data_IF_051583788187
#
_entry.id   IF_051583788187
#
_cell.length_a   1.000
_cell.length_b   1.000
_cell.length_c   1.000
_cell.angle_alpha   90.00
_cell.angle_beta   90.00
_cell.angle_gamma   90.00
#
_symmetry.space_group_name_H-M   'P 1'
#
loop_
_entity.id
_entity.type
_entity.pdbx_description
1 polymer ?
#
# COMPACT_ATOMS: atom_id res chain seq x y z
N UNK A 1 -35.58 -6.84 33.70
CA UNK A 1 -34.28 -7.18 33.16
C UNK A 1 -34.05 -6.52 32.10
N UNK A 2 -33.11 -5.05 31.90
CA UNK A 2 -32.68 -4.86 30.62
C UNK A 2 -31.07 -5.53 30.01
N UNK A 3 -31.30 -6.60 29.06
CA UNK A 3 -30.21 -7.10 28.74
C UNK A 3 -29.27 -6.27 28.01
N UNK A 4 -28.15 -5.12 28.36
CA UNK A 4 -27.22 -4.26 27.50
C UNK A 4 -26.59 -5.20 26.80
N UNK A 5 -27.01 -5.54 25.31
CA UNK A 5 -25.66 -6.64 25.02
C UNK A 5 -24.69 -5.99 24.73
N UNK A 6 -23.40 -6.41 26.11
CA UNK A 6 -22.09 -6.21 25.74
C UNK A 6 -21.51 -7.39 25.07
N UNK A 7 -21.38 -7.22 23.58
CA UNK A 7 -20.57 -7.45 22.59
C UNK A 7 -19.54 -6.85 22.89
N UNK A 8 -18.32 -6.97 23.43
CA UNK A 8 -16.97 -7.06 23.66
C UNK A 8 -16.22 -7.47 22.09
N UNK A 9 -16.11 -6.35 21.26
CA UNK A 9 -15.16 -6.51 19.70
C UNK A 9 -13.74 -6.57 20.56
N UNK A 10 -13.13 -7.83 19.90
CA UNK A 10 -11.49 -7.80 20.88
C UNK A 10 -11.10 -7.14 19.65
N UNK A 11 -10.09 -6.30 20.36
CA UNK A 11 -8.77 -5.56 20.00
C UNK A 11 -8.24 -6.94 18.39
N UNK A 12 -8.53 -7.97 18.80
CA UNK A 12 -8.06 -9.13 17.60
C UNK A 12 -8.56 -9.17 16.38
N UNK A 13 -9.90 -8.30 16.56
CA UNK A 13 -11.01 -9.06 15.69
C UNK A 13 -11.09 -8.00 14.34
N UNK A 14 -10.09 -6.81 14.65
CA UNK A 14 -10.25 -5.44 13.41
C UNK A 14 -8.61 -4.82 13.10
N UNK A 15 -7.71 -5.58 13.37
CA UNK A 15 -6.97 -5.52 12.53
C UNK A 15 -5.92 -6.80 12.78
N UNK A 16 -6.44 -7.97 12.37
CA UNK A 16 -5.85 -9.01 11.85
C UNK A 16 -3.94 -8.76 12.14
N UNK A 17 -3.65 -9.47 12.38
CA UNK A 17 -1.85 -9.39 12.57
C UNK A 17 -1.20 -9.60 11.28
N UNK A 18 -1.98 -10.46 10.52
CA UNK A 18 -2.30 -10.70 9.03
C UNK A 18 -2.15 -9.84 8.02
N UNK A 19 -3.11 -9.10 8.21
CA UNK A 19 -3.41 -7.44 7.69
C UNK A 19 -1.56 -6.78 8.07
N UNK A 20 -1.15 -6.74 8.69
CA UNK A 20 0.04 -5.81 9.07
C UNK A 20 1.24 -6.31 8.32
N UNK A 21 1.29 -8.08 8.51
CA UNK A 21 2.17 -8.64 7.52
C UNK A 21 2.28 -8.55 6.42
N UNK A 22 0.89 -8.60 5.59
CA UNK A 22 0.67 -8.62 4.05
C UNK A 22 0.89 -7.07 3.47
N UNK A 23 0.71 -5.75 4.15
CA UNK A 23 0.91 -4.82 3.70
C UNK A 23 2.70 -4.39 4.16
N UNK A 24 3.12 -5.16 5.28
CA UNK A 24 4.70 -5.05 5.22
C UNK A 24 5.47 -5.80 4.07
N UNK A 25 4.63 -6.81 3.75
CA UNK A 25 5.34 -7.30 2.18
C UNK A 25 4.80 -6.49 0.93
N UNK A 26 3.54 -6.19 0.82
CA UNK A 26 3.32 -5.23 -0.14
C UNK A 26 4.20 -4.13 -0.49
N UNK A 27 4.75 -3.60 0.84
CA UNK A 27 5.92 -2.07 0.71
C UNK A 27 7.46 -2.97 0.97
N UNK A 28 7.57 -3.94 1.28
CA UNK A 28 8.64 -4.33 0.85
C UNK A 28 9.17 -4.82 -1.16
N UNK A 29 7.91 -5.57 -1.67
CA UNK A 29 7.66 -6.04 -2.74
C UNK A 29 7.52 -4.63 -3.59
N UNK A 30 6.99 -3.27 -3.21
CA UNK A 30 7.22 -1.89 -3.61
C UNK A 30 8.42 -1.68 -4.14
N UNK A 31 9.17 -1.71 -2.84
CA UNK A 31 10.48 -1.35 -2.97
C UNK A 31 11.46 -1.65 -3.54
N UNK A 32 11.45 -3.39 -3.33
CA UNK A 32 12.17 -4.61 -4.90
C UNK A 32 11.87 -3.91 -6.15
N UNK A 33 10.38 -3.82 -6.26
CA UNK A 33 9.83 -3.69 -7.92
C UNK A 33 10.58 -2.55 -8.34
N UNK A 34 10.77 -1.44 -7.52
CA UNK A 34 11.09 0.23 -8.05
C UNK A 34 12.41 -0.14 -8.20
N UNK A 35 13.21 -0.86 -7.32
CA UNK A 35 14.48 -1.02 -7.30
C UNK A 35 15.26 -1.14 -8.64
N UNK A 36 14.17 -2.66 -8.92
CA UNK A 36 14.45 -3.44 -9.74
C UNK A 36 14.36 -2.61 -11.65
N UNK A 37 13.42 -1.71 -11.18
CA UNK A 37 12.51 -0.80 -12.60
C UNK A 37 13.67 0.48 -12.24
N UNK A 38 14.32 0.76 -11.42
CA UNK A 38 15.71 1.90 -11.59
C UNK A 38 16.54 1.57 -11.95
N UNK A 39 16.83 -0.02 -12.08
CA UNK A 39 18.29 -0.33 -13.03
C UNK A 39 18.30 -0.91 -13.72
N UNK A 40 17.20 -1.77 -14.06
CA UNK A 40 16.67 -1.80 -15.70
C UNK A 40 16.12 -0.48 -16.93
N UNK A 41 15.73 0.73 -16.29
CA UNK A 41 15.46 1.96 -16.55
C UNK A 41 16.17 2.69 -17.72
N UNK A 42 16.37 2.97 -19.17
CA UNK A 42 16.90 3.49 -19.62
C UNK A 42 16.46 5.00 -19.90
N UNK A 43 17.18 6.16 -20.39
CA UNK A 43 16.66 7.41 -20.58
C UNK A 43 15.93 7.43 -22.00
N UNK A 44 14.91 7.93 -21.90
CA UNK A 44 14.32 8.49 -22.64
C UNK A 44 14.61 9.09 -24.64
N UNK A 45 13.63 9.12 -25.23
CA UNK A 45 14.56 9.58 -26.80
C UNK A 45 14.55 11.35 -26.68
N UNK A 46 14.31 11.96 -25.19
CA UNK A 46 14.75 13.53 -24.71
C UNK A 46 15.93 13.52 -23.75
N UNK A 47 16.73 12.10 -23.88
CA UNK A 47 17.78 11.99 -22.49
C UNK A 47 17.36 12.18 -21.23
N UNK A 48 15.91 12.08 -20.94
CA UNK A 48 15.67 12.06 -19.68
C UNK A 48 16.10 10.64 -18.92
N UNK A 49 16.56 10.85 -18.05
CA UNK A 49 16.95 9.32 -17.26
C UNK A 49 15.73 8.77 -16.25
N UNK A 50 15.84 7.16 -16.49
CA UNK A 50 14.73 6.71 -16.25
C UNK A 50 13.69 6.33 -16.18
N UNK A 51 12.78 6.73 -17.93
CA UNK A 51 11.21 6.62 -18.24
C UNK A 51 11.17 5.47 -19.30
N UNK A 52 11.44 5.12 -19.33
CA UNK A 52 11.46 3.98 -20.32
C UNK A 52 12.85 2.52 -20.24
N UNK A 53 12.15 1.43 -20.82
CA UNK A 53 12.70 0.12 -20.85
C UNK A 53 13.38 0.14 -21.94
N UNK A 54 14.40 0.23 -22.35
CA UNK A 54 15.36 -0.05 -23.78
C UNK A 54 15.57 -1.87 -23.76
N UNK A 55 15.45 -2.21 -24.82
CA UNK A 55 16.18 -3.73 -24.47
C UNK A 55 16.52 -3.89 -25.85
N UNK A 56 18.01 -4.06 -26.13
CA UNK A 56 18.52 -4.93 -27.33
C UNK A 56 18.13 -6.08 -27.47
N UNK A 57 18.01 -6.96 -29.07
CA UNK A 57 17.90 -7.93 -29.02
C UNK A 57 18.56 -8.41 -30.64
N UNK A 58 19.74 -8.24 -30.89
CA UNK A 58 20.31 -8.71 -31.99
C UNK A 58 20.41 -7.45 -32.72
N UNK A 59 20.34 -6.98 -34.02
CA UNK A 59 20.46 -5.84 -34.24
C UNK A 59 19.34 -4.88 -34.20
N UNK A 60 18.23 -5.29 -33.77
CA UNK A 60 17.28 -4.35 -32.98
C UNK A 60 17.29 -3.61 -31.92
N UNK A 61 16.89 -2.61 -31.44
CA UNK A 61 16.30 -2.11 -29.96
C UNK A 61 14.87 -2.03 -29.88
N UNK A 62 14.29 -2.01 -28.94
CA UNK A 62 12.86 -2.05 -28.57
C UNK A 62 13.00 -1.30 -27.06
N UNK A 63 12.39 -0.16 -27.11
CA UNK A 63 12.10 1.06 -25.96
C UNK A 63 10.51 0.98 -25.68
N UNK A 64 10.25 1.14 -24.49
CA UNK A 64 8.95 0.63 -23.89
C UNK A 64 8.75 1.90 -23.09
N UNK A 65 7.96 2.57 -22.54
CA UNK A 65 7.35 3.43 -21.48
C UNK A 65 5.59 3.23 -21.53
N UNK A 66 5.21 3.89 -20.34
CA UNK A 66 5.61 4.64 -19.07
C UNK A 66 6.76 3.08 -18.29
N UNK A 67 7.54 3.23 -18.35
CA UNK A 67 8.65 2.43 -17.12
C UNK A 67 8.77 2.86 -15.79
N UNK A 68 8.21 2.29 -14.45
CA UNK A 68 8.25 2.94 -13.66
C UNK A 68 9.89 3.07 -12.53
N UNK A 69 11.10 3.50 -13.70
CA UNK A 69 12.02 3.94 -12.92
C UNK A 69 12.01 4.91 -12.60
N UNK A 70 13.17 5.19 -12.07
CA UNK A 70 13.32 6.35 -10.82
C UNK A 70 12.65 7.64 -11.27
N UNK A 71 12.81 7.66 -12.30
CA UNK A 71 11.17 9.42 -12.15
C UNK A 71 10.64 9.65 -12.07
N UNK A 72 9.54 7.84 -12.09
CA UNK A 72 8.57 7.74 -11.42
C UNK A 72 8.48 7.46 -9.76
N UNK A 73 9.45 6.69 -9.58
CA UNK A 73 9.66 5.65 -8.04
C UNK A 73 10.23 6.76 -7.43
N UNK A 74 11.17 7.15 -7.50
CA UNK A 74 11.68 8.60 -6.29
C UNK A 74 10.52 8.97 -5.52
N UNK A 75 9.64 9.41 -6.17
CA UNK A 75 8.42 10.53 -5.88
C UNK A 75 7.62 9.16 -4.76
N UNK A 76 7.48 8.45 -5.04
CA UNK A 76 6.68 7.10 -4.39
C UNK A 76 7.49 6.89 -3.30
N UNK A 77 8.77 6.28 -3.00
CA UNK A 77 9.82 6.01 -2.40
C UNK A 77 9.58 7.01 -1.43
N UNK A 78 9.88 8.59 -1.66
CA UNK A 78 9.86 9.91 -0.93
C UNK A 78 8.64 9.82 0.07
N UNK A 79 7.40 9.76 -0.60
CA UNK A 79 5.74 9.43 0.05
C UNK A 79 5.90 8.28 0.78
N UNK A 80 6.22 7.14 0.39
CA UNK A 80 6.57 6.12 1.59
C UNK A 80 7.42 6.19 2.57
N UNK A 81 8.62 6.56 2.47
CA UNK A 81 9.22 7.03 3.78
C UNK A 81 8.47 7.73 4.59
N UNK A 82 7.89 9.51 4.55
CA UNK A 82 7.20 10.52 5.24
C UNK A 82 5.92 9.33 5.38
N UNK A 83 5.80 8.82 5.29
CA UNK A 83 3.81 8.31 5.33
C UNK A 83 4.85 6.85 6.45
N UNK A 84 5.36 6.18 6.13
CA UNK A 84 5.66 5.36 7.17
C UNK A 84 6.33 5.95 8.33
N UNK A 85 7.25 6.89 7.98
CA UNK A 85 7.44 7.51 9.61
C UNK A 85 6.23 8.19 10.32
N UNK A 86 5.41 8.94 9.36
CA UNK A 86 3.97 9.09 10.47
C UNK A 86 2.92 8.30 10.71
N UNK A 87 2.76 7.16 10.46
CA UNK A 87 1.92 6.41 10.67
C UNK A 87 2.73 5.84 12.13
N UNK A 88 4.14 5.42 11.78
CA UNK A 88 4.86 5.09 13.11
C UNK A 88 4.84 5.86 14.49
N UNK A 89 4.92 7.07 13.77
CA UNK A 89 4.92 8.28 14.89
C UNK A 89 3.05 8.49 15.61
N UNK A 90 2.26 8.51 14.91
CA UNK A 90 0.70 8.73 14.87
C UNK A 90 0.94 7.12 15.73
N UNK A 91 0.97 6.05 15.78
CA UNK A 91 0.57 4.52 16.44
C UNK A 91 1.31 5.05 17.69
N UNK A 92 2.82 5.66 18.03
CA UNK A 92 3.79 5.94 18.96
C UNK A 92 2.62 6.84 19.78
N UNK A 93 1.82 7.89 19.20
CA UNK A 93 1.67 8.72 20.07
C UNK A 93 0.23 8.13 20.37
N UNK A 94 -0.64 7.12 20.09
CA UNK A 94 -2.10 6.49 20.60
C UNK A 94 -1.72 5.77 21.39
N UNK A 95 -0.69 5.36 21.69
CA UNK A 95 0.05 4.19 22.36
C UNK A 95 0.13 4.65 24.02
N UNK A 96 1.02 5.67 23.71
CA UNK A 96 1.75 5.84 24.81
C UNK A 96 0.76 7.40 25.61
N UNK A 97 -0.25 7.47 24.90
CA UNK A 97 -0.80 8.18 26.02
C UNK A 97 -1.49 7.75 27.44
N UNK A 98 -1.57 8.36 28.60
CA UNK A 98 -1.70 7.88 29.36
C UNK A 98 -3.40 7.62 29.49
N UNK A 99 -3.73 6.40 30.58
CA UNK A 99 -5.25 6.20 30.63
C UNK A 99 -5.71 6.91 31.21
N UNK A 100 -6.89 7.58 31.20
CA UNK A 100 -7.65 8.64 32.02
C UNK A 100 -8.09 7.75 32.75
N UNK A 101 -8.09 7.95 34.05
CA UNK A 101 -8.48 8.10 35.81
C UNK A 101 -9.76 8.15 35.80
N UNK A 102 -10.83 7.41 36.12
CA UNK A 102 -12.31 7.54 36.16
C UNK A 102 -13.29 6.28 36.01
N UNK A 103 -14.25 6.61 35.23
CA UNK A 103 -15.37 5.39 35.39
C UNK A 103 -14.82 4.50 34.12
N UNK A 104 -15.38 3.26 34.32
CA UNK A 104 -14.99 1.80 33.83
C UNK A 104 -15.69 2.01 32.45
N UNK A 105 -16.93 3.21 32.11
CA UNK A 105 -17.39 3.59 31.01
C UNK A 105 -16.86 4.40 30.13
N UNK A 106 -16.21 5.42 30.97
CA UNK A 106 -15.02 6.23 30.44
C UNK A 106 -13.64 6.05 29.86
N UNK A 107 -13.06 4.69 30.21
CA UNK A 107 -12.00 4.28 29.68
C UNK A 107 -12.40 2.82 28.53
N UNK A 108 -13.42 2.53 28.69
CA UNK A 108 -14.03 1.80 27.85
C UNK A 108 -14.42 2.64 26.79
N UNK A 109 -14.71 3.42 26.57
CA UNK A 109 -14.95 4.32 25.60
C UNK A 109 -13.80 4.72 24.91
N UNK A 110 -12.30 5.55 25.80
CA UNK A 110 -11.32 6.08 24.63
C UNK A 110 -10.46 4.78 24.72
N UNK A 111 -10.76 3.53 24.96
CA UNK A 111 -9.98 2.31 24.55
C UNK A 111 -10.50 1.82 22.89
N UNK A 112 -12.00 1.90 23.11
CA UNK A 112 -12.58 2.17 21.72
C UNK A 112 -12.21 2.97 20.47
N UNK A 113 -11.96 4.50 20.91
CA UNK A 113 -11.52 5.39 19.70
C UNK A 113 -10.32 5.34 19.49
N UNK A 114 -9.28 4.82 20.48
CA UNK A 114 -8.14 4.18 20.34
C UNK A 114 -7.85 3.59 19.27
N UNK A 115 -8.55 2.15 19.12
CA UNK A 115 -8.67 1.51 18.01
C UNK A 115 -8.98 1.71 16.87
N UNK A 116 -9.91 2.61 17.16
CA UNK A 116 -10.92 3.35 15.78
C UNK A 116 -9.60 3.69 14.71
N UNK A 117 -9.15 4.73 15.66
CA UNK A 117 -7.65 5.68 15.23
C UNK A 117 -6.52 4.81 14.81
N UNK A 118 -6.24 3.70 15.29
CA UNK A 118 -5.37 2.93 14.96
C UNK A 118 -5.27 2.39 13.87
N UNK A 119 -6.68 2.17 13.50
CA UNK A 119 -7.43 1.41 12.11
C UNK A 119 -7.54 2.37 11.27
N UNK A 120 -7.82 3.22 11.80
CA UNK A 120 -7.89 4.74 10.22
C UNK A 120 -6.40 4.96 9.78
N UNK A 121 -5.05 4.95 11.12
CA UNK A 121 -4.27 5.49 10.74
C UNK A 121 -3.57 4.06 9.78
N UNK A 122 -3.72 2.61 9.58
CA UNK A 122 -3.02 1.82 9.30
C UNK A 122 -3.97 1.54 8.24
N UNK A 123 -4.76 1.57 7.49
CA UNK A 123 -5.61 1.64 6.64
C UNK A 123 -5.03 2.83 5.37
N UNK A 124 -5.03 4.04 6.10
CA UNK A 124 -4.61 5.14 5.23
C UNK A 124 -3.01 4.44 5.25
N UNK A 125 -2.44 3.87 5.73
CA UNK A 125 -0.88 3.96 5.41
C UNK A 125 -0.96 2.51 4.81
N UNK A 126 -2.32 1.42 4.42
CA UNK A 126 -1.95 0.38 3.34
C UNK A 126 -2.55 1.34 2.22
N UNK A 127 -3.14 2.10 2.12
CA UNK A 127 -3.43 2.66 0.74
C UNK A 127 -2.57 3.69 0.21
N UNK A 128 -1.90 3.93 0.97
CA UNK A 128 -0.37 4.89 0.30
C UNK A 128 0.70 3.45 -0.08
N UNK A 129 0.51 2.28 0.39
CA UNK A 129 1.57 1.19 0.13
C UNK A 129 0.66 0.64 -1.46
N UNK A 130 -0.32 0.21 -1.24
CA UNK A 130 -0.57 -0.88 -2.34
C UNK A 130 -1.42 0.07 -3.54
N UNK A 131 -1.75 0.97 -3.31
CA UNK A 131 -2.20 2.32 -4.61
C UNK A 131 -1.05 2.07 -5.73
N UNK A 132 0.49 2.37 -5.13
CA UNK A 132 1.41 2.94 -5.93
C UNK A 132 2.11 1.28 -6.24
N UNK A 133 1.73 0.04 -5.77
CA UNK A 133 2.05 -0.99 -5.96
C UNK A 133 1.47 -1.75 -7.25
N UNK A 134 -0.15 -1.58 -7.16
CA UNK A 134 -1.09 -1.63 -7.82
C UNK A 134 -0.72 -1.22 -9.28
N UNK A 135 -0.28 0.09 -9.26
CA UNK A 135 -0.12 0.66 -10.68
C UNK A 135 1.81 0.27 -10.95
N UNK A 136 2.73 0.61 -10.36
CA UNK A 136 3.87 -0.17 -10.42
C UNK A 136 3.41 -1.29 -11.34
N UNK A 137 2.96 -2.39 -10.64
CA UNK A 137 3.01 -3.41 -11.44
C UNK A 137 2.38 -3.98 -12.48
N UNK A 138 1.35 -3.12 -12.53
CA UNK A 138 0.18 -2.92 -13.77
C UNK A 138 1.17 -2.79 -14.72
N UNK A 139 1.94 -0.95 -14.32
CA UNK A 139 2.83 -0.18 -15.75
C UNK A 139 4.14 -1.51 -16.44
N UNK A 140 4.63 -1.89 -15.29
CA UNK A 140 5.99 -3.16 -15.59
C UNK A 140 5.61 -4.13 -16.23
N UNK A 141 4.11 -4.88 -16.06
CA UNK A 141 3.59 -5.98 -16.75
C UNK A 141 3.11 -5.66 -17.69
N UNK A 142 2.45 -4.42 -18.66
CA UNK A 142 2.41 -3.55 -19.55
C UNK A 142 3.54 -3.53 -20.68
N UNK A 143 4.63 -3.19 -20.46
CA UNK A 143 5.84 -2.58 -20.63
C UNK A 143 6.84 -3.88 -21.24
N UNK A 144 6.81 -4.96 -20.04
CA UNK A 144 7.64 -6.26 -20.49
C UNK A 144 6.54 -7.53 -21.29
N UNK A 145 5.45 -6.94 -21.43
CA UNK A 145 4.39 -7.91 -22.67
C UNK A 145 4.68 -7.35 -23.67
N UNK A 146 4.78 -6.15 -23.69
CA UNK A 146 4.67 -5.42 -25.00
C UNK A 146 6.38 -5.82 -25.92
N UNK A 147 6.99 -5.93 -25.15
CA UNK A 147 8.36 -6.47 -25.91
C UNK A 147 7.77 -7.54 -26.65
N UNK A 148 8.33 -7.39 -28.10
CA UNK A 148 8.48 -8.65 -28.42
C UNK A 148 9.67 -9.53 -28.80
N UNK A 149 10.79 -8.82 -28.77
CA UNK A 149 11.96 -9.97 -28.74
C UNK A 149 13.00 -10.25 -27.79
N UNK A 150 11.89 -10.40 -26.30
CA UNK A 150 12.07 -11.03 -25.26
C UNK A 150 11.72 -12.52 -24.97
N UNK A 151 12.88 -13.15 -24.30
CA UNK A 151 12.61 -14.18 -23.99
C UNK A 151 11.47 -14.99 -23.31
N UNK A 152 11.09 -16.00 -23.07
CA UNK A 152 9.83 -16.35 -22.15
C UNK A 152 9.74 -16.26 -20.98
N UNK A 153 11.24 -15.38 -20.10
CA UNK A 153 11.28 -15.69 -18.73
C UNK A 153 10.84 -14.67 -18.67
N UNK A 154 11.20 -13.54 -19.33
CA UNK A 154 10.48 -12.27 -19.30
C UNK A 154 9.22 -11.59 -19.06
N UNK A 155 8.23 -12.16 -20.61
CA UNK A 155 6.99 -12.61 -20.10
C UNK A 155 6.49 -13.44 -18.99
N UNK A 156 6.83 -14.29 -18.79
CA UNK A 156 6.73 -15.17 -17.71
C UNK A 156 6.73 -14.00 -16.13
N UNK A 157 7.83 -13.19 -15.91
CA UNK A 157 7.85 -12.15 -15.47
C UNK A 157 7.05 -11.41 -15.49
N UNK A 158 6.29 -10.53 -16.52
CA UNK A 158 5.27 -9.76 -16.68
C UNK A 158 3.70 -10.51 -16.32
N UNK A 159 3.54 -11.57 -16.55
CA UNK A 159 2.39 -12.18 -16.00
C UNK A 159 2.36 -12.37 -14.80
N UNK A 160 3.80 -12.84 -13.84
CA UNK A 160 3.37 -12.92 -12.19
C UNK A 160 2.95 -11.23 -11.80
N UNK A 161 3.52 -10.12 -12.41
CA UNK A 161 3.16 -8.99 -12.11
C UNK A 161 1.16 -8.51 -11.61
N UNK A 162 0.51 -9.56 -12.17
CA UNK A 162 -0.36 -9.39 -12.64
C UNK A 162 -1.65 -9.66 -11.40
N UNK A 163 -1.16 -11.15 -11.07
CA UNK A 163 -1.99 -11.30 -9.65
C UNK A 163 -1.03 -10.49 -8.76
N UNK A 164 -0.11 -9.72 -8.27
CA UNK A 164 0.38 -8.85 -7.18
C UNK A 164 -0.18 -7.57 -7.56
N UNK A 165 -0.77 -7.11 -8.83
CA UNK A 165 -1.36 -5.95 -9.13
C UNK A 165 -2.78 -6.31 -8.60
N UNK A 166 -3.27 -7.11 -7.96
CA UNK A 166 -4.92 -7.37 -8.03
C UNK A 166 -5.13 -7.54 -6.82
N UNK A 167 -4.02 -8.47 -5.58
CA UNK A 167 -3.95 -8.31 -4.86
C UNK A 167 -4.04 -6.74 -4.17
N UNK A 168 -2.54 -5.85 -4.12
CA UNK A 168 -2.38 -4.69 -4.17
C UNK A 168 -3.65 -3.47 -4.46
N UNK A 169 -4.58 -3.74 -5.38
CA UNK A 169 -5.45 -3.27 -5.91
C UNK A 169 -6.74 -3.72 -4.80
N UNK A 170 -6.97 -4.78 -4.27
CA UNK A 170 -7.54 -5.55 -3.38
C UNK A 170 -7.50 -4.68 -2.10
N UNK A 171 -6.18 -4.83 -1.41
CA UNK A 171 -5.66 -4.42 -0.47
C UNK A 171 -5.98 -3.07 -0.22
N UNK A 172 -5.49 -1.97 -1.31
CA UNK A 172 -6.01 -0.42 -1.43
C UNK A 172 -7.48 -0.19 -1.57
N UNK A 173 -8.15 -0.96 -2.03
CA UNK A 173 -9.78 -0.57 -2.22
C UNK A 173 -10.42 -1.05 -0.68
N UNK A 174 -9.82 -2.55 0.01
CA UNK A 174 -10.17 -1.96 1.20
C UNK A 174 -9.83 -1.26 2.08
N UNK A 175 -8.26 -0.76 2.30
CA UNK A 175 -8.11 0.33 3.08
C UNK A 175 -8.87 1.90 2.71
N UNK A 176 -9.12 1.98 1.37
CA UNK A 176 -10.10 3.17 1.39
C UNK A 176 -11.31 3.41 1.94
N UNK A 177 -12.05 1.94 1.61
CA UNK A 177 -13.46 1.85 2.02
C UNK A 177 -12.99 2.18 3.46
N UNK A 178 -11.75 1.24 4.26
CA UNK A 178 -11.87 1.41 6.00
C UNK A 178 -11.67 3.09 6.39
N UNK A 179 -11.27 3.77 5.56
CA UNK A 179 -10.44 5.21 6.03
C UNK A 179 -11.77 6.17 5.66
N UNK A 180 -12.69 5.50 4.78
CA UNK A 180 -14.14 6.44 4.53
C UNK A 180 -15.33 5.85 5.69
N UNK A 181 -15.39 4.58 5.91
CA UNK A 181 -16.10 3.93 6.88
C UNK A 181 -16.43 5.43 7.97
N UNK A 182 -17.88 5.93 8.14
CA UNK A 182 -18.36 6.62 9.35
C UNK A 182 -17.73 6.14 10.32
N UNK A 183 -17.86 7.06 12.00
CA UNK A 183 -18.02 6.75 12.93
C UNK A 183 -18.91 5.97 13.20
N UNK A 184 -19.23 4.88 14.14
CA UNK A 184 -19.98 4.27 14.58
C UNK A 184 -21.08 5.57 15.76
N UNK A 185 -20.69 6.62 15.80
CA UNK A 185 -21.12 7.19 16.73
C UNK A 185 -22.18 8.34 15.99
N UNK A 186 -22.16 8.74 14.45
CA UNK A 186 -23.46 9.53 13.73
C UNK A 186 -24.43 8.49 13.36
N UNK A 187 -24.48 6.71 13.74
CA UNK A 187 -25.41 6.08 13.45
C UNK A 187 -26.86 6.29 14.39
N UNK A 188 -26.64 6.45 15.40
CA UNK A 188 -26.94 7.32 16.98
C UNK A 188 -27.85 8.44 16.66
N UNK A 189 -27.79 8.75 15.79
CA UNK A 189 -28.65 10.09 15.73
C UNK A 189 -29.50 10.93 14.55
N UNK A 190 -29.96 9.50 13.79
CA UNK A 190 -30.80 9.60 12.94
C UNK A 190 -32.02 8.43 12.63
#
# INVERSE_FOLDING_TARGET
VRRAGLAPRRVRDVLPARFGVLLAAEAAVLVVLLAVAALTASPDDMDRAGRTLTVACGSLTQSRGPWPGLFYGAPVLVALAFGTAACGYALRRITGRPVPGGDTAVVAADAGRRRDRARAVTAAWGLLVSAPLAGTALFASGALRSLSCVGPVVHTAGLLLLPVAAVAAGTALWSLLTVLAPPAAFRSRS
#
